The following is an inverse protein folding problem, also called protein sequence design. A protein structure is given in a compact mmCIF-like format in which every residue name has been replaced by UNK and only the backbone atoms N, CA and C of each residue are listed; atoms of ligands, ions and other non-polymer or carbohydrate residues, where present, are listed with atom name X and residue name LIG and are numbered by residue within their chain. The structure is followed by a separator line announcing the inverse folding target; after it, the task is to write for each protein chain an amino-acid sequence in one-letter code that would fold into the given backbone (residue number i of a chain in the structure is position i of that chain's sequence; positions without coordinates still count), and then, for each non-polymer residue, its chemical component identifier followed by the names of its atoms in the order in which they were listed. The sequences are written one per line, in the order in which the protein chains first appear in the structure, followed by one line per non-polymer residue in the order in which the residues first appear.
data_IF_290553106022
#
_entry.id   IF_290553106022
#
_cell.length_a   1.000
_cell.length_b   1.000
_cell.length_c   1.000
_cell.angle_alpha   90.00
_cell.angle_beta   90.00
_cell.angle_gamma   90.00
#
_symmetry.space_group_name_H-M   'P 1'
#
loop_
_entity.id
_entity.type
_entity.pdbx_description
1 polymer ?
#
# COMPACT_ATOMS: atom_id res chain seq x y z
N UNK A 1 23.02 25.39 -31.52
CA UNK A 1 22.31 25.18 -29.98
C UNK A 1 21.25 23.67 -29.65
N UNK A 2 22.26 22.96 -29.51
CA UNK A 2 21.46 21.00 -29.39
C UNK A 2 21.84 20.47 -27.83
N UNK A 3 21.46 21.83 -26.87
CA UNK A 3 20.60 21.74 -25.52
C UNK A 3 19.29 21.43 -25.09
N UNK A 4 19.61 19.86 -24.68
CA UNK A 4 18.25 19.62 -23.66
C UNK A 4 16.76 18.89 -24.27
N UNK A 5 16.69 18.33 -25.01
CA UNK A 5 15.88 17.26 -25.18
C UNK A 5 15.87 15.69 -23.97
N UNK A 6 15.88 16.19 -22.66
CA UNK A 6 16.10 14.96 -21.84
C UNK A 6 15.00 13.69 -23.06
N UNK A 7 16.03 12.31 -23.19
CA UNK A 7 15.16 11.28 -23.34
C UNK A 7 13.45 11.21 -22.66
N UNK A 8 12.66 11.40 -23.08
CA UNK A 8 11.57 10.68 -22.10
C UNK A 8 11.83 9.44 -21.77
N UNK A 9 11.51 8.95 -20.13
CA UNK A 9 11.75 7.99 -19.61
C UNK A 9 10.52 6.94 -19.97
N UNK A 10 11.14 5.63 -20.20
CA UNK A 10 10.31 4.44 -20.68
C UNK A 10 9.00 4.62 -19.79
N UNK A 11 8.46 5.12 -19.06
CA UNK A 11 7.75 5.28 -17.97
C UNK A 11 7.22 4.18 -17.68
N UNK A 12 8.43 3.19 -16.73
CA UNK A 12 8.33 1.74 -16.16
C UNK A 12 7.89 2.19 -15.19
N UNK A 13 8.61 3.29 -14.47
CA UNK A 13 7.77 3.06 -12.94
C UNK A 13 6.25 2.99 -12.37
N UNK A 14 5.69 3.62 -12.82
CA UNK A 14 3.85 3.03 -12.73
C UNK A 14 3.86 2.17 -12.77
N UNK A 15 4.06 1.62 -13.48
CA UNK A 15 3.56 0.03 -13.91
C UNK A 15 4.53 -1.15 -13.06
N UNK A 16 5.99 -0.51 -12.81
CA UNK A 16 6.04 -1.64 -11.59
C UNK A 16 5.28 -1.47 -10.37
N UNK A 17 4.82 -0.10 -10.05
CA UNK A 17 4.27 0.25 -8.49
C UNK A 17 3.25 -0.88 -8.90
N UNK A 18 2.35 -1.08 -9.88
CA UNK A 18 1.06 -1.45 -10.25
C UNK A 18 1.32 -2.65 -9.97
N UNK A 19 2.74 -3.57 -10.21
CA UNK A 19 2.68 -5.00 -10.36
C UNK A 19 2.72 -5.08 -9.02
N UNK A 20 4.14 -4.73 -8.32
CA UNK A 20 3.71 -4.96 -6.63
C UNK A 20 2.72 -4.71 -6.20
N UNK A 21 1.73 -3.80 -5.88
CA UNK A 21 0.63 -3.66 -4.99
C UNK A 21 -0.63 -4.47 -5.64
N UNK A 22 -0.51 -5.24 -6.74
CA UNK A 22 -1.47 -6.44 -7.12
C UNK A 22 -0.77 -7.62 -6.57
N UNK A 23 0.31 -7.84 -6.63
CA UNK A 23 1.01 -8.97 -6.10
C UNK A 23 0.68 -9.10 -4.44
N UNK A 24 0.60 -8.33 -3.90
CA UNK A 24 0.32 -8.33 -2.47
C UNK A 24 -1.21 -7.76 -2.19
N UNK A 25 -2.36 -8.20 -3.63
CA UNK A 25 -3.62 -8.41 -3.12
C UNK A 25 -4.35 -6.76 -2.77
N UNK A 26 -2.99 -5.90 -3.54
CA UNK A 26 -3.96 -4.46 -2.75
C UNK A 26 -4.26 -3.45 -4.22
N UNK A 27 -4.58 -2.10 -3.74
CA UNK A 27 -5.07 -1.36 -5.06
C UNK A 27 -4.48 -0.37 -5.32
N UNK A 28 -4.15 -0.16 -6.72
CA UNK A 28 -3.67 1.71 -6.55
C UNK A 28 -4.62 2.22 -7.65
N UNK A 29 -4.85 3.33 -7.22
CA UNK A 29 -5.37 4.56 -8.42
C UNK A 29 -4.89 6.03 -8.09
N UNK A 30 -5.10 7.16 -9.27
CA UNK A 30 -5.20 8.35 -9.03
C UNK A 30 -6.34 9.45 -8.70
N UNK A 31 -6.25 10.08 -8.11
CA UNK A 31 -7.05 10.90 -8.03
C UNK A 31 -6.31 12.65 -8.34
N UNK A 32 -6.77 13.43 -9.59
CA UNK A 32 -6.12 14.48 -9.96
C UNK A 32 -7.54 15.34 -10.45
N UNK A 33 -7.71 16.63 -10.19
CA UNK A 33 -8.87 17.78 -10.75
C UNK A 33 -8.04 18.21 -12.42
N UNK A 34 -6.96 17.43 -12.61
CA UNK A 34 -6.29 18.12 -13.71
C UNK A 34 -5.57 19.50 -13.55
N UNK A 35 -5.95 20.50 -12.33
CA UNK A 35 -5.37 21.40 -11.76
C UNK A 35 -4.40 21.41 -11.43
N UNK A 36 -4.41 21.12 -9.75
CA UNK A 36 -3.69 21.24 -8.33
C UNK A 36 -2.76 20.12 -8.50
N UNK A 37 -2.35 19.39 -9.44
CA UNK A 37 -1.57 18.11 -9.65
C UNK A 37 -2.20 16.70 -9.51
N UNK A 38 -1.74 15.94 -8.74
CA UNK A 38 -2.21 14.44 -8.88
C UNK A 38 -1.82 14.15 -7.57
N UNK A 39 -2.92 13.17 -7.05
CA UNK A 39 -2.07 11.66 -5.94
C UNK A 39 -2.66 10.58 -6.09
N UNK A 40 -1.31 9.81 -6.31
CA UNK A 40 -1.40 8.61 -5.94
C UNK A 40 -1.44 8.02 -5.00
N UNK A 41 -2.41 7.12 -4.73
CA UNK A 41 -3.04 6.36 -3.51
C UNK A 41 -3.00 4.91 -4.07
N UNK A 42 -2.91 4.31 -3.57
CA UNK A 42 -2.99 2.83 -2.99
C UNK A 42 -3.09 2.25 -1.72
N UNK A 43 -3.43 1.06 -1.57
CA UNK A 43 -4.15 -0.05 0.14
C UNK A 43 -3.23 -1.06 -0.55
N UNK A 44 -2.93 -1.72 0.76
CA UNK A 44 -2.43 -3.18 0.97
C UNK A 44 -3.73 -3.72 2.48
N UNK A 45 -3.67 -5.09 1.82
CA UNK A 45 -4.36 -6.25 2.85
C UNK A 45 -3.30 -6.31 4.02
N UNK A 46 -3.80 -5.41 5.42
CA UNK A 46 -3.21 -5.60 6.53
C UNK A 46 -3.38 -7.23 7.06
N UNK A 47 -2.20 -8.10 7.42
CA UNK A 47 -2.52 -9.05 7.95
C UNK A 47 -2.94 -8.78 9.09
N UNK A 48 -3.93 -9.24 10.05
CA UNK A 48 -4.54 -9.00 11.23
C UNK A 48 -3.79 -10.42 11.95
N UNK A 49 -2.87 -10.30 12.80
CA UNK A 49 -2.24 -11.45 13.54
C UNK A 49 -3.24 -11.78 14.26
N UNK A 50 -4.04 -13.36 13.76
CA UNK A 50 -5.29 -13.85 14.18
C UNK A 50 -4.71 -14.52 15.32
N UNK A 51 -3.02 -14.66 15.85
CA UNK A 51 -2.68 -15.35 16.94
C UNK A 51 -2.67 -14.39 18.17
N UNK A 52 -2.89 -13.22 17.84
CA UNK A 52 -2.68 -12.12 19.02
C UNK A 52 -3.94 -12.16 19.54
N UNK A 53 -5.00 -11.98 18.85
CA UNK A 53 -6.28 -12.35 19.30
C UNK A 53 -6.28 -13.72 20.42
N UNK A 54 -6.52 -14.60 19.99
CA UNK A 54 -6.13 -15.86 20.70
C UNK A 54 -5.17 -15.55 22.33
N UNK A 55 -4.43 -15.06 22.38
CA UNK A 55 -3.78 -14.60 23.31
C UNK A 55 -3.85 -13.88 24.59
N UNK A 56 -4.89 -12.63 24.35
CA UNK A 56 -5.84 -12.22 25.23
C UNK A 56 -7.00 -12.65 25.88
N UNK A 57 -7.43 -14.09 25.34
CA UNK A 57 -8.65 -14.41 25.67
C UNK A 57 -7.89 -15.64 26.71
N UNK A 58 -7.07 -15.98 26.69
CA UNK A 58 -6.13 -16.94 27.99
C UNK A 58 -5.45 -16.41 28.90
N UNK A 59 -5.21 -15.29 29.28
CA UNK A 59 -4.80 -14.31 29.97
C UNK A 59 -5.78 -13.76 31.05
N UNK A 60 -7.49 -13.70 30.34
CA UNK A 60 -8.52 -12.99 31.05
C UNK A 60 -8.68 -14.21 31.79
N UNK A 61 -9.02 -15.26 31.66
CA UNK A 61 -9.62 -16.37 32.42
C UNK A 61 -8.89 -16.77 33.63
N UNK A 62 -7.64 -16.49 33.81
CA UNK A 62 -6.44 -16.79 34.80
C UNK A 62 -6.60 -15.64 35.76
N UNK A 63 -7.32 -15.06 35.87
CA UNK A 63 -7.74 -13.51 36.35
C UNK A 63 -8.82 -13.50 37.39
N UNK A 64 -9.89 -14.08 36.71
CA UNK A 64 -11.67 -14.63 37.23
C UNK A 64 -11.52 -15.71 38.50
N UNK A 65 -10.91 -16.65 38.55
CA UNK A 65 -10.77 -17.39 39.42
C UNK A 65 -9.54 -17.28 40.44
N UNK A 66 -8.88 -16.58 40.70
CA UNK A 66 -8.09 -16.21 41.85
C UNK A 66 -8.56 -15.32 42.67
#
# INVERSE_FOLDING_TARGET
DQTRKKPKGSGLGLSICKKIIEYHQGEIWVESDGKQGSKFIFTLPTSTNESILENENYLNEENINS
#
